data_IF_298792619173
#
_entry.id   IF_298792619173
#
_cell.length_a   1.000
_cell.length_b   1.000
_cell.length_c   1.000
_cell.angle_alpha   90.00
_cell.angle_beta   90.00
_cell.angle_gamma   90.00
#
_symmetry.space_group_name_H-M   'P 1'
#
loop_
_entity.id
_entity.type
_entity.pdbx_description
1 polymer ?
#
# COMPACT_ATOMS: atom_id res chain seq x y z
N UNK A 1 -12.31 -7.39 1.09
CA UNK A 1 -10.76 -7.08 1.20
C UNK A 1 -10.65 -5.59 1.53
N UNK A 2 -9.86 -5.14 2.17
CA UNK A 2 -9.68 -3.53 2.22
C UNK A 2 -8.05 -3.69 2.56
N UNK A 3 -7.14 -2.65 1.78
CA UNK A 3 -5.49 -2.29 1.95
C UNK A 3 -5.45 -1.32 2.62
N UNK A 4 -4.24 -0.60 3.62
CA UNK A 4 -4.23 0.35 4.45
C UNK A 4 -2.62 0.85 4.08
N UNK A 5 -2.17 1.48 3.45
CA UNK A 5 -0.93 2.03 3.46
C UNK A 5 -0.56 2.75 4.25
N UNK A 6 0.32 2.68 5.17
CA UNK A 6 1.01 3.66 6.58
C UNK A 6 2.43 4.08 6.37
N UNK A 7 3.12 5.42 6.26
CA UNK A 7 4.00 5.85 6.06
C UNK A 7 5.28 4.99 7.73
N UNK A 8 5.76 4.70 7.39
CA UNK A 8 6.64 4.15 8.46
C UNK A 8 7.15 5.74 9.29
N UNK A 9 7.60 5.46 10.80
CA UNK A 9 7.71 6.83 11.61
C UNK A 9 9.04 7.59 11.52
N UNK A 10 9.64 6.56 10.96
CA UNK A 10 11.04 7.23 10.95
C UNK A 10 11.88 6.94 9.32
N UNK A 11 11.16 6.43 8.25
CA UNK A 11 11.87 5.84 7.37
C UNK A 11 10.81 6.24 6.16
N UNK A 12 11.20 6.40 5.29
CA UNK A 12 10.57 7.37 4.10
C UNK A 12 10.33 6.23 2.54
N UNK A 13 11.42 5.61 2.76
CA UNK A 13 11.59 4.39 2.21
C UNK A 13 10.76 2.98 2.35
N UNK A 14 10.20 3.30 4.05
CA UNK A 14 9.32 2.11 4.11
C UNK A 14 8.07 2.21 4.53
N UNK A 15 7.13 1.57 4.23
CA UNK A 15 5.76 1.45 4.97
C UNK A 15 5.33 0.02 5.73
N UNK A 16 4.11 0.31 6.55
CA UNK A 16 2.93 -0.77 7.13
C UNK A 16 2.55 -1.00 5.76
N UNK A 17 1.81 -2.35 5.35
CA UNK A 17 0.74 -2.72 4.45
C UNK A 17 0.13 -3.38 5.24
N UNK A 18 -1.32 -2.70 5.63
CA UNK A 18 -2.50 -3.70 6.39
C UNK A 18 -2.98 -4.45 5.40
N UNK A 19 -3.34 -5.36 5.52
CA UNK A 19 -4.50 -6.14 4.61
C UNK A 19 -5.56 -6.60 5.55
N UNK A 20 -6.36 -6.52 5.37
CA UNK A 20 -7.96 -6.84 6.13
C UNK A 20 -8.98 -7.72 5.22
N UNK A 21 -8.66 -9.09 5.94
CA UNK A 21 -9.99 -9.80 5.47
C UNK A 21 -11.57 -9.60 5.62
N UNK A 22 -12.27 -9.18 5.04
CA UNK A 22 -13.23 -9.66 5.74
C UNK A 22 -14.83 -10.77 5.05
N UNK A 23 -15.16 -11.51 5.62
CA UNK A 23 -16.32 -12.13 5.47
C UNK A 23 -17.70 -11.42 5.52
N UNK A 24 -18.78 -11.81 5.04
CA UNK A 24 -20.00 -11.33 5.19
C UNK A 24 -20.52 -12.72 5.75
N UNK A 25 -20.83 -12.06 6.63
CA UNK A 25 -21.82 -13.85 7.24
C UNK A 25 -23.15 -13.61 6.72
N UNK A 26 -23.69 -15.03 6.33
CA UNK A 26 -25.38 -15.23 6.07
C UNK A 26 -26.17 -15.04 7.63
N UNK A 27 -27.17 -14.71 7.58
CA UNK A 27 -28.38 -14.41 8.47
C UNK A 27 -28.26 -16.12 9.24
N UNK A 28 -28.30 -16.01 10.39
CA UNK A 28 -28.34 -17.23 11.40
C UNK A 28 -26.41 -17.99 11.22
N UNK A 29 -25.83 -17.70 10.57
CA UNK A 29 -24.39 -18.29 10.69
C UNK A 29 -23.74 -18.01 11.61
N UNK A 30 -23.35 -19.25 12.59
CA UNK A 30 -22.36 -18.24 13.62
C UNK A 30 -20.61 -17.75 13.10
N UNK A 31 -20.78 -16.87 13.86
CA UNK A 31 -19.74 -16.18 14.01
C UNK A 31 -18.38 -16.84 14.10
N UNK A 32 -17.16 -16.99 13.24
CA UNK A 32 -16.07 -17.52 13.83
C UNK A 32 -15.30 -16.61 14.53
N UNK A 33 -14.78 -17.42 15.44
CA UNK A 33 -13.56 -16.90 16.20
C UNK A 33 -12.62 -15.78 15.13
N UNK A 34 -12.35 -14.08 15.84
CA UNK A 34 -11.50 -13.59 14.70
C UNK A 34 -10.17 -13.72 15.06
N UNK A 35 -9.51 -13.99 13.60
CA UNK A 35 -8.39 -14.03 13.77
C UNK A 35 -7.26 -13.56 14.25
N UNK A 36 -6.25 -14.18 14.40
CA UNK A 36 -5.36 -13.56 15.48
C UNK A 36 -4.92 -12.11 14.62
N UNK A 37 -4.12 -11.24 15.03
CA UNK A 37 -3.68 -9.99 14.25
C UNK A 37 -1.96 -10.38 14.04
N UNK A 38 -1.41 -10.42 12.87
CA UNK A 38 -0.46 -11.22 12.72
C UNK A 38 0.67 -10.01 11.83
N UNK A 39 1.91 -10.05 12.49
CA UNK A 39 3.01 -9.14 11.24
C UNK A 39 4.16 -9.57 10.91
N UNK A 40 4.50 -9.07 9.68
CA UNK A 40 5.29 -10.10 9.13
C UNK A 40 6.23 -9.60 7.83
N UNK A 41 7.41 -9.57 8.09
CA UNK A 41 8.76 -8.58 6.99
C UNK A 41 7.89 -9.28 5.38
N UNK A 42 8.30 -8.03 5.04
CA UNK A 42 8.27 -8.60 3.29
C UNK A 42 8.64 -9.66 2.81
N UNK A 43 8.39 -10.61 2.44
CA UNK A 43 8.46 -11.97 1.88
C UNK A 43 8.96 -13.12 2.67
N UNK A 44 8.24 -12.75 3.90
CA UNK A 44 8.36 -13.88 5.04
C UNK A 44 6.90 -14.79 4.98
N UNK A 45 5.47 -14.41 4.03
CA UNK A 45 4.40 -14.80 3.67
C UNK A 45 3.89 -14.03 2.41
N UNK A 46 3.52 -14.93 1.52
CA UNK A 46 2.36 -14.66 0.38
C UNK A 46 1.26 -14.09 0.79
N UNK A 47 0.80 -12.73 -0.14
CA UNK A 47 -0.64 -12.42 0.13
C UNK A 47 -1.52 -12.03 -1.09
N UNK A 48 -0.89 -13.29 -2.06
CA UNK A 48 -1.34 -13.53 -2.89
C UNK A 48 -1.01 -13.09 -4.10
N UNK A 49 -1.18 -14.02 -5.29
CA UNK A 49 -0.21 -13.78 -6.63
C UNK A 49 0.01 -12.01 -6.94
N UNK A 50 -1.32 -11.08 -7.33
CA UNK A 50 -1.28 -9.94 -7.87
C UNK A 50 -0.47 -8.89 -6.31
N UNK A 51 -0.80 -9.48 -5.15
CA UNK A 51 -0.58 -8.44 -4.34
C UNK A 51 1.09 -8.83 -4.08
N UNK A 52 1.55 -10.01 -4.48
CA UNK A 52 2.86 -10.28 -4.30
C UNK A 52 3.76 -9.77 -5.65
N UNK A 53 3.13 -9.47 -6.69
CA UNK A 53 3.59 -9.15 -8.01
C UNK A 53 3.63 -7.75 -7.74
N UNK A 54 2.94 -6.61 -7.20
CA UNK A 54 2.78 -5.52 -6.68
C UNK A 54 3.89 -5.53 -6.09
N UNK A 55 4.08 -6.15 -5.23
CA UNK A 55 5.25 -5.76 -3.76
C UNK A 55 6.63 -6.16 -4.39
N UNK A 56 6.95 -6.87 -4.71
CA UNK A 56 7.99 -6.92 -5.99
C UNK A 56 8.35 -6.09 -6.49
N UNK A 57 7.65 -5.39 -7.42
CA UNK A 57 8.24 -4.09 -7.77
C UNK A 57 8.56 -2.60 -6.96
N UNK A 58 7.81 -2.71 -6.21
CA UNK A 58 7.97 -1.52 -5.14
C UNK A 58 9.50 -1.31 -5.13
N UNK A 59 10.26 -2.07 -4.51
CA UNK A 59 11.91 -1.59 -3.89
C UNK A 59 12.79 -1.06 -5.20
N UNK A 60 12.19 -1.66 -6.45
CA UNK A 60 12.87 -1.44 -7.56
C UNK A 60 12.45 0.23 -8.31
N UNK A 61 11.09 0.27 -8.05
CA UNK A 61 10.47 2.14 -8.38
C UNK A 61 10.93 2.93 -7.20
N UNK A 62 10.83 2.29 -5.83
CA UNK A 62 11.39 3.25 -5.00
C UNK A 62 13.09 3.42 -5.07
N UNK A 63 14.00 2.62 -5.20
CA UNK A 63 15.13 2.98 -6.23
C UNK A 63 15.36 3.68 -7.14
N UNK A 64 14.52 3.85 -8.23
CA UNK A 64 14.01 4.52 -9.05
C UNK A 64 13.95 5.76 -8.61
N UNK A 65 13.39 6.24 -7.84
CA UNK A 65 12.76 7.73 -7.56
C UNK A 65 13.73 8.61 -7.21
N UNK A 66 14.53 7.71 -6.54
CA UNK A 66 15.91 8.00 -5.81
C UNK A 66 16.85 8.69 -6.95
N UNK A 67 16.64 8.17 -8.11
CA UNK A 67 17.90 8.45 -9.31
C UNK A 67 17.71 9.62 -9.49
N UNK A 68 19.34 10.39 -9.54
CA UNK A 68 19.75 11.79 -9.90
C UNK A 68 19.29 11.62 -11.50
N UNK A 69 18.82 10.90 -12.40
CA UNK A 69 18.84 10.78 -13.65
C UNK A 69 17.11 11.12 -14.06
N UNK A 70 16.40 11.09 -12.93
CA UNK A 70 14.79 10.88 -12.63
C UNK A 70 14.13 12.61 -12.45
N UNK A 71 14.04 13.93 -12.79
CA UNK A 71 13.90 14.76 -12.14
C UNK A 71 12.53 14.99 -11.92
N UNK A 72 11.78 14.11 -12.13
CA UNK A 72 10.63 14.02 -11.62
C UNK A 72 9.40 13.17 -12.81
N UNK A 73 8.32 12.47 -12.13
CA UNK A 73 7.75 11.49 -12.89
C UNK A 73 6.46 12.32 -14.05
N UNK A 74 6.50 11.63 -15.16
CA UNK A 74 5.26 12.44 -16.00
C UNK A 74 4.20 11.25 -15.65
N UNK A 75 3.08 11.95 -15.58
CA UNK A 75 1.86 10.90 -14.96
C UNK A 75 0.96 11.70 -16.48
N UNK A 76 0.31 10.32 -17.00
CA UNK A 76 -0.32 10.33 -17.68
C UNK A 76 -2.26 10.88 -17.23
N UNK A 77 -3.18 11.18 -18.43
CA UNK A 77 -4.37 11.18 -18.57
C UNK A 77 -5.11 10.20 -17.41
N UNK A 78 -4.71 8.93 -17.81
CA UNK A 78 -5.64 7.89 -16.65
C UNK A 78 -4.99 7.46 -15.41
N UNK A 79 -4.32 8.97 -14.76
CA UNK A 79 -3.43 8.80 -13.23
C UNK A 79 -4.12 9.77 -12.54
N UNK A 80 -5.44 10.49 -12.73
CA UNK A 80 -5.89 11.75 -12.28
C UNK A 80 -6.01 11.37 -10.85
N UNK A 81 -6.46 9.85 -10.28
CA UNK A 81 -6.32 9.62 -8.62
C UNK A 81 -4.62 10.08 -8.36
N UNK A 82 -4.08 9.46 -8.89
CA UNK A 82 -2.34 9.78 -8.40
C UNK A 82 -2.49 11.38 -8.48
N UNK A 83 -2.30 12.08 -9.51
CA UNK A 83 -2.22 13.54 -9.37
C UNK A 83 -2.98 13.97 -7.99
N UNK A 84 -4.35 13.61 -8.16
CA UNK A 84 -5.18 14.32 -6.68
C UNK A 84 -4.70 13.54 -5.68
N UNK A 85 -4.27 12.55 -5.41
CA UNK A 85 -3.76 12.57 -4.22
C UNK A 85 -2.53 13.14 -3.81
N UNK A 86 -1.63 13.33 -4.50
CA UNK A 86 -0.66 14.25 -4.11
C UNK A 86 -0.88 15.62 -4.54
N UNK A 87 -1.83 16.19 -4.71
CA UNK A 87 -2.70 17.45 -4.71
C UNK A 87 -2.66 17.74 -2.76
N UNK A 88 -3.97 16.53 -2.37
CA UNK A 88 -4.67 16.71 -1.54
C UNK A 88 -3.58 15.88 -0.12
N UNK A 89 -1.94 15.69 -0.34
CA UNK A 89 -1.25 15.39 0.61
C UNK A 89 -0.73 16.69 0.90
N UNK A 90 -0.44 17.27 -0.48
CA UNK A 90 0.09 19.07 -0.29
C UNK A 90 -0.56 19.73 0.53
N UNK A 91 -1.85 20.24 0.07
CA UNK A 91 -2.62 21.04 0.97
C UNK A 91 -2.81 20.44 2.38
N UNK A 92 -2.72 19.19 2.47
CA UNK A 92 -2.55 18.93 3.78
C UNK A 92 -1.08 19.26 5.09
N UNK A 93 -0.35 19.14 4.16
CA UNK A 93 1.46 18.79 4.79
C UNK A 93 1.44 20.85 4.50
N UNK A 94 1.07 21.50 3.88
CA UNK A 94 0.96 23.33 3.36
C UNK A 94 2.25 23.44 2.36
N UNK A 95 2.11 22.47 1.19
CA UNK A 95 2.82 22.82 0.26
C UNK A 95 2.33 23.65 -0.94
#
# INVERSE_FOLDING_TARGET
>A
MLFRQRPHPTNPDKMFFDMYLFKLLKEGEDRPEPPGHASYKHGEISLGLVVDQDAYNLPGVQAGMHSDGLPGLWIGDQELRIRHFHKVLGDYVGD
#
